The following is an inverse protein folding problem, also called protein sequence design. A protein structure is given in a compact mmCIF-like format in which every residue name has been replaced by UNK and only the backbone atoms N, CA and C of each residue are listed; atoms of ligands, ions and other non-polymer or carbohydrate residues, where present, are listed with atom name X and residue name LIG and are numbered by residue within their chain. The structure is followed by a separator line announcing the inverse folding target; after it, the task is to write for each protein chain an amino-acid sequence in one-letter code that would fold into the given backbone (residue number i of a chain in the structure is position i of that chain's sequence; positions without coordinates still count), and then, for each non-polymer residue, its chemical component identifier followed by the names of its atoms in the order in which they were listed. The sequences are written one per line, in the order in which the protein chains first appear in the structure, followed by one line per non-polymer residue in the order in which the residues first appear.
data_IF_794075609557
#
_entry.id   IF_794075609557
#
_cell.length_a   1.000
_cell.length_b   1.000
_cell.length_c   1.000
_cell.angle_alpha   90.00
_cell.angle_beta   90.00
_cell.angle_gamma   90.00
#
_symmetry.space_group_name_H-M   'P 1'
#
loop_
_entity.id
_entity.type
_entity.pdbx_description
1 polymer ?
#
# COMPACT_ATOMS: atom_id res chain seq x y z
N UNK A 1 7.32 15.01 6.56
CA UNK A 1 8.01 14.60 5.40
C UNK A 1 7.32 13.43 4.77
N UNK A 2 6.54 12.86 3.50
CA UNK A 2 5.69 11.64 3.34
C UNK A 2 6.80 10.62 3.05
N UNK A 3 7.20 9.94 3.43
CA UNK A 3 8.49 8.86 3.08
C UNK A 3 7.58 8.42 1.81
N UNK A 4 7.96 8.48 0.40
CA UNK A 4 7.46 8.06 -0.76
C UNK A 4 7.98 6.49 -0.74
N UNK A 5 7.24 5.23 -1.14
CA UNK A 5 7.73 4.35 -1.36
C UNK A 5 7.57 3.85 -3.13
N UNK A 6 8.50 3.73 -3.36
CA UNK A 6 9.02 3.94 -5.08
C UNK A 6 8.36 2.76 -5.42
N UNK A 7 7.43 2.36 -6.19
CA UNK A 7 7.52 1.36 -7.14
C UNK A 7 7.68 1.48 -8.45
N UNK A 8 8.26 0.43 -9.51
CA UNK A 8 8.66 0.57 -10.62
C UNK A 8 7.62 -0.99 -11.46
N UNK A 9 7.38 -0.65 -12.18
CA UNK A 9 6.73 -1.85 -13.55
C UNK A 9 8.06 -2.29 -13.99
N UNK A 10 7.82 -3.52 -14.07
CA UNK A 10 8.81 -4.36 -14.44
C UNK A 10 7.86 -5.93 -15.65
N UNK A 11 8.37 -6.22 -16.56
CA UNK A 11 8.01 -7.73 -17.29
C UNK A 11 7.41 -9.10 -16.30
N UNK A 12 8.01 -8.84 -15.12
CA UNK A 12 7.11 -9.25 -14.32
C UNK A 12 6.40 -9.30 -12.83
N UNK A 13 6.03 -7.85 -12.93
CA UNK A 13 4.90 -7.40 -12.20
C UNK A 13 5.39 -6.22 -11.78
N UNK A 14 5.06 -5.55 -10.32
CA UNK A 14 5.64 -4.47 -9.53
C UNK A 14 6.91 -4.90 -8.54
N UNK A 15 7.81 -4.08 -8.81
CA UNK A 15 9.30 -4.15 -8.39
C UNK A 15 9.64 -2.65 -7.12
N UNK A 16 9.94 -3.08 -6.21
CA UNK A 16 9.77 -1.90 -5.35
C UNK A 16 11.28 -1.68 -4.84
N UNK A 17 12.06 0.12 -5.28
CA UNK A 17 13.18 0.44 -6.11
C UNK A 17 13.32 0.99 -4.55
N UNK A 18 12.47 1.75 -3.64
CA UNK A 18 12.97 2.53 -2.28
C UNK A 18 11.57 2.25 -1.63
N UNK A 19 12.50 2.55 -0.48
CA UNK A 19 11.15 2.31 0.83
C UNK A 19 11.10 0.94 1.39
N UNK A 20 11.84 -0.15 1.30
CA UNK A 20 11.41 -1.46 1.43
C UNK A 20 11.60 -1.66 3.22
N UNK A 21 12.25 -1.08 3.88
CA UNK A 21 12.39 -1.06 4.90
C UNK A 21 11.13 -0.55 5.93
N UNK A 22 10.72 0.40 4.90
CA UNK A 22 9.03 1.06 5.86
C UNK A 22 7.96 0.68 5.22
N UNK A 23 8.28 -0.23 4.18
CA UNK A 23 6.94 -1.37 3.71
C UNK A 23 6.79 -2.34 4.63
N UNK A 24 8.17 -3.07 4.50
CA UNK A 24 8.30 -4.31 5.68
C UNK A 24 7.48 -3.75 7.15
N UNK A 25 8.10 -2.62 7.64
CA UNK A 25 7.34 -2.29 9.00
C UNK A 25 5.65 -1.61 9.04
N UNK A 26 5.39 -1.26 7.89
CA UNK A 26 3.84 -1.17 7.60
C UNK A 26 3.21 -2.97 7.19
N UNK A 27 4.02 -3.39 6.84
CA UNK A 27 3.57 -4.87 6.65
C UNK A 27 3.54 -5.94 7.70
N UNK A 28 4.18 -5.22 8.78
CA UNK A 28 4.39 -6.18 9.97
C UNK A 28 3.54 -5.63 11.21
N UNK A 29 2.29 -4.36 10.87
CA UNK A 29 1.58 -4.41 11.36
C UNK A 29 -0.05 -4.40 10.80
N UNK A 30 -0.14 -4.59 9.28
CA UNK A 30 -1.04 -5.68 8.85
C UNK A 30 -0.78 -6.29 7.73
N UNK A 31 -1.61 -7.25 7.09
CA UNK A 31 -1.32 -8.12 6.12
C UNK A 31 -0.95 -7.53 4.72
N UNK A 32 -1.77 -6.20 4.18
CA UNK A 32 -1.87 -5.41 3.26
C UNK A 32 -1.56 -3.76 3.50
N UNK A 33 -1.14 -3.35 2.53
CA UNK A 33 -0.79 -1.34 2.67
C UNK A 33 -1.38 -0.81 1.40
N UNK A 34 -2.09 0.68 1.59
CA UNK A 34 -2.03 0.90 0.42
C UNK A 34 -0.94 2.37 0.57
N UNK A 35 -0.19 1.82 -0.89
CA UNK A 35 1.11 3.19 -1.30
C UNK A 35 0.52 3.98 -2.25
N UNK A 36 0.93 5.33 -2.68
CA UNK A 36 1.41 6.53 -3.52
C UNK A 36 2.59 5.79 -4.13
N UNK A 37 2.80 5.87 -5.34
CA UNK A 37 3.87 5.53 -6.10
C UNK A 37 4.00 6.22 -7.34
N UNK A 38 5.06 7.09 -7.72
CA UNK A 38 5.49 8.50 -8.86
C UNK A 38 5.41 7.72 -9.61
N UNK A 39 4.27 8.00 -10.98
CA UNK A 39 4.02 7.45 -11.96
C UNK A 39 3.29 6.02 -12.20
N UNK A 40 3.21 5.57 -10.92
CA UNK A 40 1.82 4.82 -11.43
C UNK A 40 0.26 4.77 -10.61
N UNK A 41 0.20 5.74 -9.26
CA UNK A 41 -0.68 6.09 -8.30
C UNK A 41 -0.68 5.10 -7.69
N UNK A 42 -1.95 4.75 -6.95
CA UNK A 42 -2.23 3.92 -5.77
C UNK A 42 -1.95 2.77 -6.11
N UNK A 43 -1.38 2.34 -5.65
CA UNK A 43 -0.81 0.50 -5.51
C UNK A 43 -1.17 0.03 -3.88
N UNK A 44 -1.72 -1.02 -4.22
CA UNK A 44 -1.77 -2.12 -2.68
C UNK A 44 -0.90 -3.29 -2.90
N UNK A 45 0.26 -3.27 -1.80
CA UNK A 45 1.25 -3.81 -1.51
C UNK A 45 0.30 -5.03 -0.44
N UNK A 46 0.33 -6.16 -0.52
CA UNK A 46 0.12 -7.56 0.14
C UNK A 46 1.18 -8.24 0.46
N UNK A 47 1.59 -9.05 2.04
CA UNK A 47 2.19 -10.07 2.34
C UNK A 47 1.44 -11.26 2.02
N UNK A 48 1.77 -12.30 1.14
CA UNK A 48 0.82 -13.53 1.13
C UNK A 48 1.32 -14.18 2.27
N UNK A 49 0.53 -15.41 2.66
CA UNK A 49 1.05 -16.71 3.53
C UNK A 49 2.43 -17.38 3.54
N UNK A 50 2.92 -17.30 2.07
CA UNK A 50 4.42 -17.62 1.92
C UNK A 50 5.70 -16.53 1.57
N UNK A 51 5.34 -15.44 2.75
CA UNK A 51 5.99 -14.76 3.13
C UNK A 51 6.06 -13.68 1.61
N UNK A 52 6.23 -13.67 0.87
CA UNK A 52 6.36 -13.29 -1.30
C UNK A 52 5.46 -11.69 -0.27
N UNK A 53 5.42 -10.92 -1.37
CA UNK A 53 5.29 -9.68 -1.62
C UNK A 53 4.21 -9.97 -2.70
N UNK A 54 3.00 -9.49 -3.11
CA UNK A 54 2.44 -9.04 -4.62
C UNK A 54 1.84 -7.81 -4.18
N UNK A 55 2.05 -7.05 -5.20
CA UNK A 55 1.76 -5.77 -5.62
C UNK A 55 0.50 -5.49 -6.37
N UNK A 56 -0.26 -4.48 -6.66
CA UNK A 56 -1.27 -4.41 -7.91
C UNK A 56 -1.71 -2.57 -7.87
N UNK A 57 -1.71 -2.52 -9.08
CA UNK A 57 -1.97 -0.97 -9.41
C UNK A 57 -3.56 -1.25 -9.99
N UNK A 58 -4.22 -2.22 -10.33
CA UNK A 58 -5.96 -2.43 -10.46
C UNK A 58 -6.47 -1.49 -9.42
N UNK A 59 -7.60 -1.02 -9.93
CA UNK A 59 -8.22 -0.03 -8.97
C UNK A 59 -9.57 -0.85 -8.36
N UNK A 60 -9.41 -1.67 -8.79
CA UNK A 60 -10.66 -2.39 -7.79
C UNK A 60 -10.15 -3.07 -6.64
N UNK A 61 -8.35 -3.59 -7.28
CA UNK A 61 -8.08 -4.25 -6.00
C UNK A 61 -7.94 -3.04 -5.01
N UNK A 62 -7.27 -1.72 -5.46
CA UNK A 62 -7.02 -0.73 -4.75
C UNK A 62 -8.02 -0.39 -3.79
N UNK A 63 -8.99 -0.31 -4.40
CA UNK A 63 -10.57 0.21 -3.55
C UNK A 63 -11.27 -0.76 -2.19
N UNK A 64 -10.83 -1.86 -2.84
CA UNK A 64 -10.83 -2.92 -1.58
C UNK A 64 -9.86 -2.67 -0.20
N UNK A 65 -8.91 -2.43 -0.55
CA UNK A 65 -7.96 -1.99 0.57
C UNK A 65 -7.93 -0.42 0.81
N UNK A 66 -8.36 0.82 0.40
CA UNK A 66 -8.47 2.05 0.25
C UNK A 66 -9.42 1.94 1.92
N UNK A 67 -8.91 2.20 2.63
CA UNK A 67 -9.65 2.44 3.71
C UNK A 67 -9.94 4.03 3.48
N UNK A 68 -11.72 4.09 3.83
CA UNK A 68 -12.08 5.71 3.71
C UNK A 68 -10.77 6.17 4.38
N UNK A 69 -10.24 7.38 4.15
CA UNK A 69 -9.53 8.21 4.84
C UNK A 69 -10.64 8.84 6.08
N UNK A 70 -9.90 8.64 7.26
CA UNK A 70 -11.00 9.01 8.10
C UNK A 70 -11.33 10.43 8.18
N UNK A 71 -12.19 11.29 7.29
CA UNK A 71 -12.73 11.86 7.64
C UNK A 71 -13.66 12.47 8.53
N UNK A 72 -12.92 13.46 9.01
CA UNK A 72 -13.34 13.11 11.01
C UNK A 72 -14.94 13.38 10.81
N UNK A 73 -15.27 12.10 11.59
CA UNK A 73 -16.65 12.26 12.52
C UNK A 73 -16.17 12.50 13.64
N UNK A 74 -16.49 13.98 13.87
CA UNK A 74 -16.37 14.42 15.27
C UNK A 74 -16.66 13.83 16.75
N UNK A 75 -16.33 13.76 17.68
CA UNK A 75 -16.78 13.12 18.83
C UNK A 75 -18.30 13.18 18.87
N UNK A 76 -18.97 12.70 19.76
CA UNK A 76 -20.02 13.02 20.58
C UNK A 76 -20.17 11.79 21.10
N UNK A 77 -19.61 11.36 22.13
CA UNK A 77 -20.49 10.54 23.29
C UNK A 77 -21.87 11.20 23.62
N UNK A 78 -22.66 10.81 23.74
CA UNK A 78 -24.14 11.24 24.09
C UNK A 78 -24.06 10.17 25.59
#
# INVERSE_FOLDING_TARGET
MSVEIIVRETKSGLEIVSGRRRLDALLALRDEVVVMSPGIGEIVVARLPDGRLQASANPEHVALFRQPAVSGTAKSFA
#
